data_IF_793341081414
#
_entry.id   IF_793341081414
#
_cell.length_a   1.000
_cell.length_b   1.000
_cell.length_c   1.000
_cell.angle_alpha   90.00
_cell.angle_beta   90.00
_cell.angle_gamma   90.00
#
_symmetry.space_group_name_H-M   'P 1'
#
loop_
_entity.id
_entity.type
_entity.pdbx_description
1 polymer ?
#
# COMPACT_ATOMS: atom_id res chain seq x y z
N UNK A 1 -26.95 12.46 -22.27
CA UNK A 1 -25.94 11.73 -21.71
C UNK A 1 -25.71 12.01 -20.29
N UNK A 2 -24.94 10.57 -19.90
CA UNK A 2 -24.75 10.79 -18.39
C UNK A 2 -23.52 11.46 -18.15
N UNK A 3 -23.81 11.86 -16.79
CA UNK A 3 -23.07 12.72 -16.21
C UNK A 3 -21.80 12.00 -15.94
N UNK A 4 -20.51 12.61 -16.10
CA UNK A 4 -19.38 11.19 -15.55
C UNK A 4 -18.96 11.53 -14.30
N UNK A 5 -19.26 10.97 -13.80
CA UNK A 5 -18.52 10.43 -12.30
C UNK A 5 -17.63 10.28 -12.13
N UNK A 6 -16.75 10.95 -11.25
CA UNK A 6 -15.41 11.42 -10.72
C UNK A 6 -14.85 10.05 -10.02
N UNK A 7 -16.20 9.74 -9.17
CA UNK A 7 -15.65 9.50 -7.88
C UNK A 7 -16.02 7.53 -7.69
N UNK A 8 -17.27 7.41 -8.50
CA UNK A 8 -17.05 5.76 -9.18
C UNK A 8 -15.72 5.98 -9.58
N UNK A 9 -14.96 6.34 -10.87
CA UNK A 9 -14.30 6.20 -11.79
C UNK A 9 -12.53 5.68 -10.54
N UNK A 10 -12.36 6.81 -10.15
CA UNK A 10 -11.05 6.95 -8.91
C UNK A 10 -11.87 6.21 -8.14
N UNK A 11 -12.70 5.18 -7.44
CA UNK A 11 -12.56 4.26 -6.29
C UNK A 11 -12.47 2.66 -8.03
N UNK A 12 -13.25 2.53 -8.79
CA UNK A 12 -12.59 1.75 -9.69
C UNK A 12 -11.25 1.09 -10.33
N UNK A 13 -10.78 2.50 -10.70
CA UNK A 13 -9.48 2.46 -11.00
C UNK A 13 -8.04 2.56 -9.54
N UNK A 14 -8.62 2.42 -8.84
CA UNK A 14 -7.92 2.59 -7.87
C UNK A 14 -7.82 0.78 -7.18
N UNK A 15 -8.68 0.41 -7.21
CA UNK A 15 -8.67 -0.92 -7.72
C UNK A 15 -8.12 -1.54 -8.30
N UNK A 16 -8.01 -1.17 -9.24
CA UNK A 16 -7.57 -1.49 -10.25
C UNK A 16 -6.15 -1.61 -10.32
N UNK A 17 -5.32 -0.14 -9.71
CA UNK A 17 -4.14 -0.47 -10.07
C UNK A 17 -3.67 -1.45 -8.68
N UNK A 18 -4.12 -1.40 -7.87
CA UNK A 18 -4.20 -2.85 -6.26
C UNK A 18 -4.05 -4.19 -7.11
N UNK A 19 -5.00 -4.40 -8.06
CA UNK A 19 -5.24 -5.95 -8.62
C UNK A 19 -3.78 -5.89 -9.59
N UNK A 20 -3.65 -4.90 -10.36
CA UNK A 20 -2.49 -4.75 -10.95
C UNK A 20 -1.61 -5.09 -10.37
N UNK A 21 -0.93 -4.42 -9.44
CA UNK A 21 0.40 -5.00 -8.48
C UNK A 21 -0.02 -6.18 -7.71
N UNK A 22 -1.14 -5.85 -6.84
CA UNK A 22 -1.24 -7.64 -6.68
C UNK A 22 -0.77 -9.18 -7.13
N UNK A 23 -1.52 -9.02 -8.53
CA UNK A 23 -1.32 -9.81 -9.75
C UNK A 23 0.09 -10.17 -10.14
N UNK A 24 0.77 -8.78 -10.51
CA UNK A 24 2.18 -9.09 -10.45
C UNK A 24 3.32 -9.69 -9.17
N UNK A 25 2.77 -8.74 -8.30
CA UNK A 25 3.83 -9.51 -7.28
C UNK A 25 3.60 -10.80 -6.41
N UNK A 26 2.27 -11.47 -6.80
CA UNK A 26 1.93 -12.70 -6.49
C UNK A 26 2.66 -13.89 -7.82
N UNK A 27 2.60 -13.03 -8.92
CA UNK A 27 3.02 -13.93 -10.09
C UNK A 27 4.83 -14.16 -10.03
N UNK A 28 5.26 -13.12 -9.43
CA UNK A 28 7.04 -12.86 -8.72
C UNK A 28 7.78 -13.07 -7.53
N UNK A 29 6.72 -13.25 -6.49
CA UNK A 29 6.85 -13.78 -5.42
C UNK A 29 7.94 -14.41 -5.06
N UNK A 30 9.34 -14.57 -4.63
CA UNK A 30 10.17 -15.41 -4.25
C UNK A 30 9.84 -16.63 -3.49
N UNK A 31 9.46 -18.10 -4.09
CA UNK A 31 8.57 -19.14 -3.24
C UNK A 31 8.93 -19.34 -1.94
N UNK A 32 10.62 -19.21 -2.00
CA UNK A 32 11.18 -19.63 -1.05
C UNK A 32 12.06 -18.67 0.06
N UNK A 33 13.44 -18.77 0.48
CA UNK A 33 14.26 -17.90 1.60
C UNK A 33 14.65 -17.33 0.50
N UNK A 34 14.57 -15.45 0.05
CA UNK A 34 15.55 -15.15 -0.26
C UNK A 34 17.08 -14.43 0.81
N UNK A 35 17.72 -13.71 -0.08
CA UNK A 35 19.34 -13.86 0.46
C UNK A 35 18.68 -12.28 1.44
N UNK A 36 19.83 -12.37 2.15
CA UNK A 36 19.83 -11.35 3.28
C UNK A 36 18.95 -11.40 4.68
N UNK A 37 18.02 -10.45 4.88
CA UNK A 37 17.61 -10.55 5.95
C UNK A 37 15.99 -11.09 5.70
N UNK A 38 15.04 -11.53 4.63
CA UNK A 38 14.27 -12.22 4.28
C UNK A 38 14.32 -13.94 5.28
N UNK A 39 15.37 -14.59 5.65
CA UNK A 39 15.16 -15.82 6.34
C UNK A 39 15.12 -15.60 7.51
N UNK A 40 15.92 -14.66 7.69
CA UNK A 40 15.00 -14.20 9.69
C UNK A 40 14.23 -13.52 9.66
N UNK A 41 13.58 -12.83 8.94
CA UNK A 41 12.30 -12.49 8.92
C UNK A 41 11.20 -13.92 8.47
N UNK A 42 11.30 -14.47 7.88
CA UNK A 42 10.75 -15.57 7.50
C UNK A 42 10.27 -16.60 9.00
N UNK A 43 11.68 -16.85 9.70
CA UNK A 43 11.97 -17.81 10.63
C UNK A 43 11.25 -17.14 12.05
N UNK A 44 11.73 -15.80 12.24
CA UNK A 44 11.18 -15.25 13.30
C UNK A 44 9.93 -14.99 12.93
N UNK A 45 9.29 -14.71 12.35
CA UNK A 45 7.44 -14.32 11.86
C UNK A 45 6.85 -16.48 12.38
N UNK A 46 7.51 -17.16 11.32
CA UNK A 46 6.69 -18.30 11.40
C UNK A 46 6.79 -18.80 13.20
N UNK A 47 7.54 -18.38 14.20
CA UNK A 47 7.59 -18.69 15.83
C UNK A 47 7.09 -17.68 16.39
N UNK A 48 6.81 -16.18 15.78
CA UNK A 48 6.50 -15.53 16.76
C UNK A 48 7.85 -14.75 17.51
N UNK A 49 9.23 -15.21 17.18
CA UNK A 49 10.62 -14.88 17.58
C UNK A 49 11.15 -13.69 17.64
N UNK A 50 12.09 -12.96 18.35
CA UNK A 50 12.70 -11.53 18.28
C UNK A 50 13.66 -11.61 16.78
N UNK A 51 13.59 -10.91 16.32
CA UNK A 51 14.71 -10.56 14.84
C UNK A 51 15.61 -9.77 15.34
N UNK A 52 16.54 -9.19 14.39
CA UNK A 52 17.84 -8.58 15.13
C UNK A 52 16.93 -6.84 15.51
N UNK A 53 17.57 -6.09 15.93
CA UNK A 53 17.24 -4.62 16.22
C UNK A 53 17.13 -3.66 15.14
N UNK A 54 16.08 -2.67 14.73
CA UNK A 54 15.26 -2.56 16.25
C UNK A 54 14.17 -3.37 16.36
N UNK A 55 14.06 -4.19 15.33
CA UNK A 55 12.74 -5.25 15.54
C UNK A 55 11.55 -4.91 14.88
N UNK A 56 11.00 -5.56 14.08
CA UNK A 56 9.75 -5.36 13.50
C UNK A 56 8.14 -5.89 13.63
N UNK A 57 7.91 -5.95 15.02
CA UNK A 57 6.91 -6.64 15.58
C UNK A 57 5.64 -6.72 14.81
N UNK A 58 5.06 -5.49 14.31
CA UNK A 58 3.95 -5.72 13.25
C UNK A 58 3.75 -6.49 12.11
N UNK A 59 5.26 -6.56 11.51
CA UNK A 59 5.46 -7.37 10.38
C UNK A 59 5.66 -8.39 11.01
N UNK A 60 5.95 -8.82 12.10
CA UNK A 60 6.28 -10.04 12.58
C UNK A 60 5.22 -10.87 12.65
N UNK A 61 4.13 -10.19 13.17
CA UNK A 61 2.77 -10.62 13.73
C UNK A 61 1.86 -10.71 12.33
N UNK A 62 1.97 -9.79 11.15
CA UNK A 62 1.57 -10.15 10.12
C UNK A 62 2.06 -11.07 9.41
N UNK A 63 3.28 -11.01 9.24
CA UNK A 63 3.93 -12.47 8.97
C UNK A 63 3.54 -13.54 9.53
N UNK A 64 3.53 -14.12 10.73
CA UNK A 64 2.81 -15.19 11.75
C UNK A 64 1.21 -15.16 11.19
N UNK A 65 0.42 -14.34 10.96
CA UNK A 65 -0.83 -14.29 10.54
C UNK A 65 -0.98 -15.03 8.74
N UNK A 66 -0.40 -14.26 8.17
CA UNK A 66 -0.40 -15.17 6.49
C UNK A 66 0.63 -16.69 6.96
N UNK A 67 1.14 -16.94 7.93
CA UNK A 67 1.92 -18.42 7.81
C UNK A 67 1.35 -19.09 8.42
N UNK A 68 -0.19 -19.06 9.27
CA UNK A 68 -1.21 -19.56 8.92
C UNK A 68 -1.93 -20.69 7.99
N UNK A 69 -1.95 -19.92 7.10
CA UNK A 69 -2.34 -20.45 5.94
C UNK A 69 -1.66 -21.84 5.20
N UNK A 70 -0.24 -21.54 5.30
CA UNK A 70 0.48 -22.65 4.80
C UNK A 70 -0.28 -23.99 5.06
N UNK A 71 -0.02 -24.70 3.56
CA UNK A 71 -0.76 -25.84 3.65
C UNK A 71 0.51 -26.73 3.98
N UNK A 72 1.25 -26.50 4.37
CA UNK A 72 2.37 -27.67 4.92
C UNK A 72 3.95 -26.24 5.49
N UNK A 73 5.00 -27.16 5.67
CA UNK A 73 5.76 -26.24 6.08
C UNK A 73 6.64 -26.53 5.56
N UNK A 74 7.00 -26.61 4.15
CA UNK A 74 7.37 -25.89 2.88
C UNK A 74 7.34 -24.79 2.39
N UNK A 75 5.62 -24.17 2.52
CA UNK A 75 5.00 -22.79 1.52
C UNK A 75 4.91 -21.92 2.64
N UNK A 76 5.67 -22.09 4.27
CA UNK A 76 6.07 -21.19 5.11
C UNK A 76 6.59 -19.93 4.45
N UNK A 77 7.16 -19.88 4.32
CA UNK A 77 8.45 -18.62 3.45
C UNK A 77 7.61 -18.39 2.49
N UNK A 78 6.93 -18.52 1.37
CA UNK A 78 6.20 -18.08 0.49
C UNK A 78 4.79 -17.44 1.20
N UNK A 79 4.14 -17.85 2.02
CA UNK A 79 3.48 -17.12 2.92
C UNK A 79 3.68 -16.14 3.70
N UNK A 80 4.64 -15.96 4.37
CA UNK A 80 5.34 -14.72 4.76
C UNK A 80 5.92 -13.65 3.74
N UNK A 81 6.69 -14.13 2.39
CA UNK A 81 6.70 -13.15 1.36
C UNK A 81 5.47 -12.50 1.12
N UNK A 82 4.36 -13.63 1.07
CA UNK A 82 2.84 -12.81 1.03
C UNK A 82 2.70 -11.16 1.88
N UNK A 83 3.42 -11.55 2.89
CA UNK A 83 2.86 -10.13 3.63
C UNK A 83 3.67 -9.02 2.91
N UNK A 84 4.72 -8.95 2.50
CA UNK A 84 5.14 -7.70 1.16
C UNK A 84 4.23 -7.31 0.07
N UNK A 85 3.64 -8.57 -0.62
CA UNK A 85 3.30 -8.59 -1.78
C UNK A 85 2.08 -7.93 -1.43
N UNK A 86 1.12 -8.05 0.12
CA UNK A 86 -0.05 -7.36 -0.02
C UNK A 86 0.53 -5.66 0.61
N UNK A 87 1.06 -5.66 0.95
CA UNK A 87 1.27 -4.39 1.48
C UNK A 87 1.70 -4.08 0.63
N UNK A 88 2.43 -3.58 -0.33
CA UNK A 88 3.08 -3.51 -1.42
C UNK A 88 1.66 -3.12 -2.56
N UNK A 89 0.93 -4.03 -2.71
CA UNK A 89 -0.22 -4.08 -4.03
C UNK A 89 -1.12 -2.58 -2.63
N UNK A 90 -1.29 -2.55 -1.44
CA UNK A 90 -1.99 -1.52 -0.52
C UNK A 90 -1.28 -0.34 -1.12
N UNK A 91 0.10 -0.06 -1.22
CA UNK A 91 1.28 1.30 -0.94
C UNK A 91 0.40 1.75 -2.21
N UNK A 92 0.06 0.82 -3.86
CA UNK A 92 0.01 1.43 -4.38
C UNK A 92 -1.41 1.71 -4.95
N UNK A 93 -2.58 1.39 -4.33
CA UNK A 93 -3.44 1.81 -4.00
C UNK A 93 -3.62 3.05 -3.15
N UNK A 94 -3.16 3.60 -2.03
CA UNK A 94 -3.19 4.48 -1.74
C UNK A 94 -2.15 5.71 -2.29
N UNK A 95 -1.31 5.16 -2.85
CA UNK A 95 -0.89 6.01 -4.31
C UNK A 95 -1.36 6.56 -5.24
N UNK A 96 -2.11 5.63 -5.50
CA UNK A 96 -3.05 6.29 -6.65
C UNK A 96 -4.34 7.32 -5.82
N UNK A 97 -4.94 7.20 -5.02
CA UNK A 97 -5.99 8.07 -4.74
C UNK A 97 -5.00 9.11 -3.71
N UNK A 98 -3.77 9.30 -3.68
CA UNK A 98 -3.26 10.46 -2.87
C UNK A 98 -3.32 11.25 -4.43
N UNK A 99 -2.47 10.85 -5.02
CA UNK A 99 -2.21 11.32 -6.99
C UNK A 99 -3.47 12.05 -7.53
N UNK A 100 -4.68 11.57 -7.31
CA UNK A 100 -5.87 11.90 -7.58
C UNK A 100 -6.29 12.83 -6.82
N UNK A 101 -6.43 12.85 -5.51
CA UNK A 101 -7.01 14.08 -4.58
C UNK A 101 -6.12 15.23 -4.95
N UNK A 102 -4.23 15.36 -5.18
CA UNK A 102 -3.39 16.30 -5.27
C UNK A 102 -3.70 17.01 -6.21
N UNK A 103 -3.65 15.99 -7.28
CA UNK A 103 -4.19 16.83 -8.64
C UNK A 103 -5.13 17.45 -8.69
N UNK A 104 -6.14 16.74 -8.66
CA UNK A 104 -7.35 17.40 -8.52
C UNK A 104 -7.61 18.67 -7.82
N UNK A 105 -6.49 18.93 -6.40
CA UNK A 105 -6.69 20.23 -5.87
C UNK A 105 -5.62 21.08 -6.98
N UNK A 106 -4.82 20.59 -7.49
CA UNK A 106 -3.67 21.45 -8.22
C UNK A 106 -4.26 21.83 -9.37
N UNK A 107 -4.96 20.77 -10.09
CA UNK A 107 -5.66 21.48 -11.53
C UNK A 107 -6.78 22.34 -11.28
N UNK A 108 -7.73 22.50 -10.21
CA UNK A 108 -8.76 22.99 -9.97
C UNK A 108 -8.52 24.37 -9.28
N UNK A 109 -7.31 25.15 -8.78
CA UNK A 109 -6.56 26.41 -9.13
C UNK A 109 -6.52 27.11 -10.01
N UNK A 110 -6.33 26.44 -11.24
CA UNK A 110 -5.88 27.29 -12.22
C UNK A 110 -7.39 27.01 -13.48
N UNK A 111 -7.54 25.77 -13.67
CA UNK A 111 -9.19 25.94 -14.19
C UNK A 111 -10.29 25.03 -13.76
N UNK A 112 -11.62 25.23 -14.29
CA UNK A 112 -12.72 24.30 -13.95
C UNK A 112 -12.58 23.00 -14.46
N UNK A 113 -13.06 22.05 -12.90
CA UNK A 113 -12.65 20.62 -13.39
C UNK A 113 -13.74 20.06 -14.24
N UNK A 114 -13.52 20.23 -16.02
CA UNK A 114 -14.26 19.31 -16.95
C UNK A 114 -14.14 17.86 -16.62
N UNK A 115 -15.03 17.61 -17.19
CA UNK A 115 -15.24 15.93 -17.29
C UNK A 115 -14.01 15.71 -18.47
N UNK A 116 -12.95 16.21 -19.21
CA UNK A 116 -11.84 15.70 -19.71
C UNK A 116 -10.72 16.26 -18.89
N UNK A 117 -10.62 17.20 -18.13
CA UNK A 117 -9.29 17.31 -16.94
C UNK A 117 -9.93 16.24 -15.99
N UNK A 118 -10.88 16.07 -15.77
CA UNK A 118 -10.98 14.78 -14.32
C UNK A 118 -10.78 13.18 -14.71
N UNK A 119 -11.18 13.06 -16.56
CA UNK A 119 -10.32 11.90 -16.79
C UNK A 119 -8.51 12.03 -16.89
N UNK A 120 -8.02 13.35 -17.35
CA UNK A 120 -7.01 13.52 -17.01
C UNK A 120 -6.34 13.01 -16.09
N UNK A 121 -6.77 13.49 -15.55
CA UNK A 121 -6.63 13.23 -13.24
C UNK A 121 -6.44 11.96 -13.27
N UNK A 122 -7.50 11.55 -13.56
CA UNK A 122 -7.11 9.73 -13.77
C UNK A 122 -6.58 9.27 -13.99
N UNK A 123 -6.42 9.06 -15.60
CA UNK A 123 -5.22 8.13 -16.19
C UNK A 123 -3.45 9.02 -16.11
N UNK A 124 -3.17 10.21 -15.58
CA UNK A 124 -2.15 10.57 -15.24
C UNK A 124 -1.79 9.78 -13.70
N UNK A 125 -2.50 9.79 -12.61
CA UNK A 125 -2.56 9.16 -11.35
C UNK A 125 -2.40 7.31 -11.49
N UNK A 126 -3.22 7.22 -12.44
CA UNK A 126 -3.17 5.61 -12.51
C UNK A 126 -1.58 4.97 -13.85
N UNK A 127 -1.07 6.22 -13.97
CA UNK A 127 -0.15 5.88 -15.09
C UNK A 127 1.25 5.86 -14.01
N UNK A 128 1.37 7.19 -13.19
CA UNK A 128 2.02 7.20 -11.84
C UNK A 128 2.33 6.09 -11.35
N UNK A 129 1.00 5.61 -10.67
CA UNK A 129 1.19 4.94 -9.80
C UNK A 129 1.56 3.30 -10.53
N UNK A 130 1.07 2.86 -11.49
CA UNK A 130 1.81 1.88 -12.78
C UNK A 130 3.14 2.03 -12.36
N UNK A 131 3.57 3.39 -13.09
CA UNK A 131 4.71 3.03 -13.27
C UNK A 131 6.24 2.81 -11.38
N UNK A 132 5.30 3.29 -10.63
CA UNK A 132 6.01 3.01 -9.68
C UNK A 132 6.00 1.56 -9.21
N UNK A 133 4.85 0.82 -9.39
CA UNK A 133 4.47 -0.88 -9.52
C UNK A 133 5.84 -0.81 -10.18
N UNK A 134 6.40 -1.11 -11.07
CA UNK A 134 6.90 -1.51 -12.16
C UNK A 134 8.75 -0.95 -11.97
N UNK A 135 8.71 -0.05 -11.25
CA UNK A 135 10.14 0.33 -10.68
C UNK A 135 11.50 -0.78 -9.51
N UNK A 136 12.02 -1.07 -10.11
CA UNK A 136 13.31 -2.08 -9.85
C UNK A 136 12.90 -1.92 -8.04
N UNK A 137 13.89 -0.99 -7.52
CA UNK A 137 13.67 -1.01 -5.93
C UNK A 137 12.52 -1.26 -5.27
N UNK A 138 11.21 -0.77 -6.09
CA UNK A 138 10.01 -0.75 -5.26
C UNK A 138 9.78 -2.29 -5.59
N UNK A 139 9.46 -3.11 -6.48
CA UNK A 139 9.27 -4.16 -7.19
C UNK A 139 10.30 -5.41 -6.19
N UNK A 140 11.53 -5.25 -6.36
CA UNK A 140 12.17 -6.13 -5.42
C UNK A 140 12.10 -5.92 -3.48
N UNK A 141 11.59 -5.07 -3.00
CA UNK A 141 10.96 -5.18 -1.48
C UNK A 141 9.64 -5.25 -2.17
N UNK A 142 8.75 -5.50 -3.02
CA UNK A 142 7.66 -6.17 -2.72
C UNK A 142 7.16 -7.88 -2.84
N UNK A 143 8.34 -8.65 -3.24
CA UNK A 143 8.26 -10.05 -3.98
C UNK A 143 9.09 -10.94 -2.92
N UNK A 144 9.92 -10.47 -1.42
CA UNK A 144 10.88 -10.97 -0.45
C UNK A 144 10.01 -10.10 0.78
N UNK A 145 10.02 -11.22 1.89
CA UNK A 145 9.91 -10.42 2.72
C UNK A 145 10.47 -9.65 3.61
N UNK A 146 10.21 -8.39 3.13
CA UNK A 146 11.19 -7.28 3.84
C UNK A 146 10.25 -5.91 4.51
N UNK A 147 10.91 -5.74 5.09
CA UNK A 147 10.10 -4.37 6.37
C UNK A 147 9.74 -3.38 5.61
N UNK A 148 10.52 -3.02 4.58
CA UNK A 148 10.44 -1.66 3.37
C UNK A 148 8.87 -1.83 2.88
N UNK A 149 8.48 -3.05 2.69
CA UNK A 149 7.00 -2.95 2.00
C UNK A 149 5.95 -2.55 2.90
N UNK A 150 6.16 -2.95 4.30
CA UNK A 150 5.14 -2.44 5.27
C UNK A 150 5.28 -1.19 5.36
N UNK A 151 6.61 -0.52 5.51
CA UNK A 151 6.79 0.63 6.01
C UNK A 151 6.02 1.49 4.84
N UNK A 152 6.54 1.56 3.67
CA UNK A 152 6.20 2.01 2.45
C UNK A 152 4.66 2.25 2.29
N UNK A 153 3.79 0.98 3.25
CA UNK A 153 2.59 1.26 2.99
C UNK A 153 2.20 1.88 3.94
N UNK A 154 3.14 2.13 5.38
CA UNK A 154 2.11 3.14 6.01
C UNK A 154 2.72 4.46 5.78
N UNK A 155 3.48 4.91 4.82
CA UNK A 155 3.89 6.35 4.30
C UNK A 155 2.58 6.65 3.39
N UNK A 156 2.56 5.90 2.50
CA UNK A 156 1.63 5.96 1.60
C UNK A 156 -0.42 6.26 2.05
N UNK A 157 -0.33 5.40 3.76
CA UNK A 157 -1.67 5.28 4.01
C UNK A 157 -1.58 6.88 5.06
N UNK A 158 -0.57 7.00 5.53
CA UNK A 158 -0.47 8.15 6.33
C UNK A 158 -0.58 9.45 5.51
N UNK A 159 0.16 9.48 4.22
CA UNK A 159 -0.06 10.84 3.30
C UNK A 159 -1.42 10.75 3.31
N UNK A 160 -2.26 9.56 2.53
CA UNK A 160 -3.35 9.68 1.96
C UNK A 160 -4.50 10.04 3.36
N UNK A 161 -4.52 9.49 4.59
CA UNK A 161 -4.96 9.99 5.70
C UNK A 161 -4.93 11.51 6.17
N UNK A 162 -3.62 12.14 5.91
CA UNK A 162 -3.86 13.66 5.60
C UNK A 162 -4.60 13.86 4.84
N UNK A 163 -4.49 13.95 3.60
CA UNK A 163 -5.13 14.37 2.71
C UNK A 163 -6.37 14.23 2.57
N UNK A 164 -7.53 13.25 3.63
CA UNK A 164 -8.60 12.82 4.08
C UNK A 164 -9.29 13.67 5.15
N UNK A 165 -8.24 14.00 6.05
CA UNK A 165 -8.07 14.75 6.86
C UNK A 165 -8.43 16.34 6.56
N UNK A 166 -7.50 16.88 5.54
CA UNK A 166 -7.34 17.94 4.81
C UNK A 166 -9.07 18.64 4.44
N UNK A 167 -9.47 17.62 3.41
CA UNK A 167 -10.61 17.49 2.94
C UNK A 167 -11.47 17.49 3.89
N UNK A 168 -11.93 17.17 5.52
CA UNK A 168 -13.20 17.23 6.26
C UNK A 168 -12.50 18.00 7.36
N UNK A 169 -11.31 18.88 7.79
CA UNK A 169 -11.01 19.61 8.62
C UNK A 169 -12.00 20.46 9.11
N UNK A 170 -12.81 21.14 8.88
CA UNK A 170 -13.82 21.81 9.29
C UNK A 170 -15.52 21.16 9.53
N UNK A 171 -15.29 19.74 8.97
CA UNK A 171 -16.60 19.10 9.04
C UNK A 171 -16.52 18.65 11.33
N UNK A 172 -17.87 18.77 11.38
CA UNK A 172 -18.10 18.28 12.74
C UNK A 172 -17.42 16.98 13.60
N UNK A 173 -17.28 16.11 12.28
CA UNK A 173 -16.31 14.67 12.55
C UNK A 173 -15.33 14.71 11.95
N UNK A 174 -14.21 15.69 11.93
CA UNK A 174 -13.66 15.75 11.02
C UNK A 174 -11.93 15.35 12.12
N UNK A 175 -11.89 15.43 13.14
CA UNK A 175 -10.81 14.85 14.00
C UNK A 175 -10.92 13.61 14.01
N UNK A 176 -12.13 12.75 13.71
CA UNK A 176 -11.94 11.18 13.59
C UNK A 176 -10.46 10.98 13.12
N UNK A 177 -10.14 11.40 11.73
CA UNK A 177 -9.16 11.32 11.22
C UNK A 177 -7.82 11.38 11.51
N UNK A 178 -7.76 12.32 12.55
CA UNK A 178 -6.64 12.57 13.66
C UNK A 178 -6.35 11.52 14.49
N UNK A 179 -7.44 11.17 15.13
CA UNK A 179 -7.62 9.47 15.86
C UNK A 179 -6.71 8.70 15.10
N UNK A 180 -7.38 8.42 13.95
CA UNK A 180 -6.91 7.55 12.90
C UNK A 180 -5.33 7.83 12.76
N UNK A 181 -5.24 8.65 12.11
CA UNK A 181 -3.43 8.86 12.08
C UNK A 181 -2.48 8.30 12.92
N UNK A 182 -2.87 9.12 14.28
CA UNK A 182 -2.04 8.44 15.59
C UNK A 182 -2.22 6.96 15.88
N UNK A 183 -3.06 6.41 15.94
CA UNK A 183 -3.07 5.15 15.44
C UNK A 183 -2.30 4.25 14.98
N UNK A 184 -2.20 5.07 13.16
CA UNK A 184 -1.18 4.27 12.39
C UNK A 184 -0.16 4.41 12.48
N UNK A 185 0.34 5.88 13.00
CA UNK A 185 1.27 6.09 13.05
C UNK A 185 2.35 5.46 14.58
N UNK A 186 1.53 4.86 15.69
CA UNK A 186 1.82 4.01 16.91
C UNK A 186 2.09 3.05 16.30
N UNK A 187 1.38 2.23 15.01
CA UNK A 187 1.20 0.55 14.41
C UNK A 187 2.60 1.54 13.63
N UNK A 188 2.98 2.25 12.94
CA UNK A 188 4.20 2.35 11.98
C UNK A 188 5.85 2.22 12.63
N UNK A 189 5.85 2.36 13.86
CA UNK A 189 7.23 1.98 14.95
C UNK A 189 7.43 0.01 14.84
N UNK A 190 5.88 -0.23 15.13
CA UNK A 190 6.22 -1.93 14.95
C UNK A 190 6.14 -2.77 13.70
#
# INVERSE_FOLDING_TARGET
MAEFNFRKWDTILGWLAFGIALITYILTVEPTMSFWDCGEYISTAAKLEVGHPPGAPLFQMLGAFFSLFAPGDEYVALMVNLTSVFSSAFTILFLFWSSTMVLRKVVGNYTELSADNQKMILGSSLVGALTFTFSDSFWFNAVEAEVYAMATLFIALLFWLGLKWEQNMDAEKGNRWLLLISLVIGLSYG
#
